data_IF_226346471347
#
_entry.id   IF_226346471347
#
_cell.length_a   1.000
_cell.length_b   1.000
_cell.length_c   1.000
_cell.angle_alpha   90.00
_cell.angle_beta   90.00
_cell.angle_gamma   90.00
#
_symmetry.space_group_name_H-M   'P 1'
#
loop_
_entity.id
_entity.type
_entity.pdbx_description
1 polymer ?
#
# COMPACT_ATOMS: atom_id res chain seq x y z
N UNK A 1 -0.13 7.18 -24.25
CA UNK A 1 0.87 7.51 -23.01
C UNK A 1 1.70 6.49 -22.36
N UNK A 2 2.82 6.43 -21.52
CA UNK A 2 3.48 5.63 -20.80
C UNK A 2 3.43 6.28 -19.56
N UNK A 3 2.73 5.58 -18.44
CA UNK A 3 2.53 5.70 -17.04
C UNK A 3 3.46 4.63 -16.27
N UNK A 4 4.52 5.07 -15.26
CA UNK A 4 5.48 4.16 -14.86
C UNK A 4 4.63 4.27 -13.26
N UNK A 5 4.81 2.78 -12.40
CA UNK A 5 3.79 2.63 -11.10
C UNK A 5 5.23 1.93 -10.34
N UNK A 6 5.49 2.77 -8.83
CA UNK A 6 6.84 2.42 -8.23
C UNK A 6 6.14 2.32 -6.74
N UNK A 7 6.41 1.32 -6.40
CA UNK A 7 5.85 0.95 -4.96
C UNK A 7 6.39 1.98 -3.51
N UNK A 8 6.44 1.79 -2.77
CA UNK A 8 6.65 2.17 -1.20
C UNK A 8 8.27 3.02 -1.20
N UNK A 9 8.21 4.57 -0.83
CA UNK A 9 9.12 5.26 -0.64
C UNK A 9 9.34 5.81 0.22
N UNK A 10 10.49 5.70 1.32
CA UNK A 10 10.52 5.72 2.78
C UNK A 10 12.11 6.38 2.99
N UNK A 11 12.48 7.47 2.84
CA UNK A 11 14.08 7.89 2.35
C UNK A 11 14.49 8.82 3.75
N UNK A 12 14.94 8.45 4.46
CA UNK A 12 16.05 9.32 5.55
C UNK A 12 16.93 10.42 5.10
N UNK A 13 17.96 10.01 4.10
CA UNK A 13 18.50 10.98 3.25
C UNK A 13 18.63 10.34 2.11
N UNK A 14 18.13 11.14 1.26
CA UNK A 14 18.15 11.42 -0.58
C UNK A 14 19.28 12.06 -1.29
N UNK A 15 20.15 12.70 -0.26
CA UNK A 15 21.13 12.70 -1.10
C UNK A 15 22.44 11.73 -1.48
N UNK A 16 22.56 10.68 -0.55
CA UNK A 16 22.61 9.62 -0.88
C UNK A 16 22.75 8.65 -1.95
N UNK A 17 21.54 8.70 -2.25
CA UNK A 17 20.78 7.52 -3.19
C UNK A 17 21.78 7.83 -4.33
N UNK A 18 22.13 6.87 -4.81
CA UNK A 18 22.02 6.53 -6.20
C UNK A 18 20.97 5.70 -6.99
N UNK A 19 20.97 6.09 -8.34
CA UNK A 19 20.17 5.23 -9.23
C UNK A 19 20.61 4.70 -10.32
N UNK A 20 20.41 3.26 -10.76
CA UNK A 20 21.05 2.78 -12.07
C UNK A 20 20.72 3.90 -13.44
N UNK A 21 21.73 3.94 -14.68
CA UNK A 21 20.99 4.44 -15.39
C UNK A 21 20.16 4.12 -16.23
N UNK A 22 19.86 2.48 -16.34
CA UNK A 22 19.19 1.61 -17.08
C UNK A 22 17.39 2.48 -16.22
N UNK A 23 17.05 2.51 -15.26
CA UNK A 23 16.47 2.79 -14.84
C UNK A 23 16.24 4.16 -14.50
N UNK A 24 17.16 5.32 -14.96
CA UNK A 24 16.85 6.28 -14.85
C UNK A 24 16.20 6.88 -16.19
N UNK A 25 16.78 5.90 -17.84
CA UNK A 25 16.35 5.79 -18.96
C UNK A 25 14.59 5.29 -18.75
N UNK A 26 14.04 4.40 -18.10
CA UNK A 26 12.92 4.18 -17.79
C UNK A 26 12.27 5.08 -16.83
N UNK A 27 12.36 6.03 -16.12
CA UNK A 27 11.82 6.91 -15.60
C UNK A 27 11.35 7.99 -16.86
N UNK A 28 12.50 8.70 -17.52
CA UNK A 28 13.06 9.73 -18.45
C UNK A 28 12.08 9.52 -19.50
N UNK A 29 11.66 8.03 -19.92
CA UNK A 29 10.78 8.15 -21.16
C UNK A 29 9.38 8.14 -20.66
N UNK A 30 8.95 7.86 -19.46
CA UNK A 30 7.50 7.87 -19.20
C UNK A 30 6.74 9.19 -19.20
N UNK A 31 5.74 9.69 -19.38
CA UNK A 31 5.03 10.59 -19.44
C UNK A 31 4.59 10.80 -17.87
N UNK A 32 4.26 10.11 -16.99
CA UNK A 32 3.71 10.13 -15.67
C UNK A 32 4.43 8.87 -14.87
N UNK A 33 5.45 8.86 -13.69
CA UNK A 33 6.19 8.19 -12.83
C UNK A 33 5.61 8.40 -11.51
N UNK A 34 4.35 7.57 -11.04
CA UNK A 34 3.79 7.87 -9.56
C UNK A 34 4.59 7.25 -8.45
N UNK A 35 4.89 7.49 -7.41
CA UNK A 35 5.19 6.55 -6.39
C UNK A 35 4.45 6.81 -5.07
N UNK A 36 4.22 5.65 -4.43
CA UNK A 36 3.78 5.61 -2.45
C UNK A 36 4.43 7.05 -1.79
N UNK A 37 4.34 7.68 -1.48
CA UNK A 37 5.49 8.40 -0.43
C UNK A 37 5.06 8.42 1.12
N UNK A 38 5.15 7.18 1.47
CA UNK A 38 5.11 6.33 2.90
C UNK A 38 5.31 7.23 4.16
N UNK A 39 5.48 8.43 4.48
CA UNK A 39 5.81 9.23 5.43
C UNK A 39 5.79 10.59 5.25
N UNK A 40 5.17 11.69 6.30
CA UNK A 40 5.17 12.70 5.91
C UNK A 40 6.34 13.80 5.93
N UNK A 41 6.77 14.65 5.60
CA UNK A 41 7.98 15.44 5.83
C UNK A 41 7.72 16.16 7.13
N UNK A 42 8.72 15.88 7.91
CA UNK A 42 8.81 16.80 9.07
C UNK A 42 9.82 17.51 9.26
N UNK A 43 9.47 18.90 9.60
CA UNK A 43 10.84 19.51 10.80
C UNK A 43 10.71 19.44 12.25
N UNK A 44 12.04 19.31 12.86
CA UNK A 44 12.15 19.32 14.20
C UNK A 44 11.07 20.13 14.85
N UNK A 45 10.55 19.33 16.37
CA UNK A 45 9.73 19.76 17.02
C UNK A 45 8.06 19.22 17.11
N UNK A 46 8.02 18.80 16.10
CA UNK A 46 6.38 18.22 15.75
C UNK A 46 6.49 16.79 16.41
N UNK A 47 5.29 16.33 17.03
CA UNK A 47 5.03 15.63 18.37
C UNK A 47 4.36 14.35 17.26
N UNK A 48 4.64 13.13 17.39
CA UNK A 48 3.91 12.01 16.83
C UNK A 48 2.15 12.15 16.97
N UNK A 49 1.93 11.98 16.33
CA UNK A 49 0.22 11.49 16.49
C UNK A 49 0.36 9.82 17.38
N UNK A 50 -0.84 10.08 18.21
CA UNK A 50 -0.87 8.81 18.48
C UNK A 50 -1.24 7.72 17.78
N UNK A 51 -0.66 6.58 17.39
CA UNK A 51 -1.16 5.53 16.70
C UNK A 51 -0.68 4.77 17.33
N UNK A 52 -1.19 2.76 16.35
CA UNK A 52 -0.60 2.13 16.56
C UNK A 52 1.01 2.02 15.50
N UNK A 53 1.69 0.98 16.19
CA UNK A 53 3.20 1.01 15.16
C UNK A 53 3.68 2.42 15.50
N UNK A 54 5.43 2.10 14.75
CA UNK A 54 6.42 3.38 14.52
C UNK A 54 5.93 4.48 14.03
N UNK A 55 5.86 5.63 14.36
CA UNK A 55 5.30 6.96 13.63
C UNK A 55 7.32 7.09 12.74
N UNK A 56 6.83 7.37 11.60
CA UNK A 56 7.81 7.42 10.77
C UNK A 56 7.45 9.16 9.84
N UNK A 57 8.85 9.54 9.69
CA UNK A 57 9.14 10.53 8.72
C UNK A 57 10.37 10.63 8.06
N UNK A 58 9.86 11.65 6.65
CA UNK A 58 11.57 11.74 5.60
C UNK A 58 11.84 13.49 6.17
N UNK A 59 12.90 13.11 5.38
CA UNK A 59 13.34 14.35 5.12
C UNK A 59 12.73 15.50 4.00
N UNK A 60 13.18 16.42 3.75
CA UNK A 60 12.65 17.57 2.87
C UNK A 60 13.06 17.02 1.61
N UNK A 61 14.38 16.53 1.38
CA UNK A 61 15.28 16.08 0.50
C UNK A 61 14.74 15.29 -0.41
N UNK A 62 13.63 14.06 0.26
CA UNK A 62 13.21 13.30 -0.26
C UNK A 62 11.97 13.36 -1.21
N UNK A 63 11.42 15.04 -1.13
CA UNK A 63 10.68 15.09 -2.13
C UNK A 63 11.44 16.13 -3.12
N UNK A 64 12.56 16.37 -2.74
CA UNK A 64 13.51 17.53 -3.89
C UNK A 64 13.52 16.16 -4.71
N UNK A 65 14.71 15.43 -4.26
CA UNK A 65 15.00 14.18 -5.05
C UNK A 65 14.37 13.22 -6.17
N UNK A 66 12.84 13.47 -5.61
CA UNK A 66 11.40 12.80 -6.18
C UNK A 66 11.07 13.79 -7.32
N UNK A 67 11.17 14.90 -7.13
CA UNK A 67 10.63 16.30 -7.95
C UNK A 67 11.85 16.06 -9.48
N UNK A 68 13.24 15.76 -9.15
CA UNK A 68 14.26 16.04 -9.64
C UNK A 68 14.70 14.63 -10.56
N UNK A 69 13.53 13.78 -10.28
CA UNK A 69 14.07 12.33 -11.18
C UNK A 69 12.62 11.71 -11.90
N UNK A 70 11.96 12.73 -11.95
CA UNK A 70 10.43 12.62 -13.07
C UNK A 70 9.65 12.36 -11.87
N UNK A 71 9.76 11.95 -11.06
CA UNK A 71 8.80 11.87 -10.63
C UNK A 71 7.26 13.04 -9.85
N UNK A 72 6.44 13.06 -10.69
CA UNK A 72 5.16 13.89 -10.77
C UNK A 72 3.89 13.68 -10.70
N UNK A 73 3.97 12.40 -10.18
CA UNK A 73 2.56 12.14 -9.29
C UNK A 73 2.63 11.04 -8.20
N UNK A 74 2.18 11.66 -7.35
CA UNK A 74 2.53 11.79 -5.40
C UNK A 74 1.00 10.71 -4.97
N UNK A 75 1.20 9.88 -5.17
CA UNK A 75 -0.01 8.65 -3.81
C UNK A 75 0.61 9.08 -2.91
N UNK A 76 -0.44 9.25 -1.47
CA UNK A 76 -0.34 10.09 -0.34
C UNK A 76 -1.26 9.21 0.55
N UNK A 77 -2.01 8.33 -0.04
CA UNK A 77 -2.90 7.34 0.96
C UNK A 77 -1.98 6.68 1.27
N UNK A 78 -1.88 6.62 2.28
CA UNK A 78 -1.12 5.40 3.26
C UNK A 78 -1.32 5.99 4.82
N UNK A 79 -0.54 4.29 5.34
CA UNK A 79 -1.25 4.66 6.98
C UNK A 79 -0.15 5.43 7.76
N UNK A 80 0.67 6.21 6.80
CA UNK A 80 1.42 6.83 7.30
C UNK A 80 2.10 8.43 7.48
N UNK A 81 1.38 8.69 6.28
CA UNK A 81 1.48 10.42 5.77
C UNK A 81 0.63 11.44 7.04
N UNK A 82 0.38 11.03 8.05
CA UNK A 82 -0.50 11.63 9.07
C UNK A 82 -0.16 11.03 10.43
N UNK A 83 1.22 10.62 10.10
CA UNK A 83 2.29 10.58 11.61
C UNK A 83 2.43 11.23 12.33
N UNK A 84 2.52 12.71 12.02
CA UNK A 84 3.09 13.81 12.46
C UNK A 84 1.50 14.84 12.86
N UNK A 85 0.55 14.77 12.70
CA UNK A 85 -0.65 15.23 12.01
C UNK A 85 -1.04 15.75 10.92
N UNK A 86 -2.02 16.90 11.27
CA UNK A 86 -2.40 17.44 9.64
C UNK A 86 -1.36 18.14 9.66
N UNK A 87 -0.17 18.80 10.57
CA UNK A 87 0.92 19.96 10.28
C UNK A 87 1.79 19.27 9.25
N UNK A 88 2.15 17.42 10.00
CA UNK A 88 3.31 16.90 9.07
C UNK A 88 2.55 17.10 7.26
N UNK A 89 1.48 16.44 7.42
CA UNK A 89 1.13 16.34 5.91
C UNK A 89 0.77 17.54 4.83
N UNK A 90 0.63 18.48 5.73
CA UNK A 90 0.42 20.09 5.25
C UNK A 90 1.60 20.46 4.51
N UNK A 91 2.68 20.03 5.55
CA UNK A 91 4.54 20.76 4.81
C UNK A 91 4.42 19.74 3.62
N UNK A 92 4.10 17.90 3.87
CA UNK A 92 4.17 17.53 2.50
C UNK A 92 3.71 17.84 1.75
N UNK A 93 2.46 18.51 1.27
CA UNK A 93 1.90 18.72 0.65
C UNK A 93 2.32 20.09 -0.17
N UNK A 94 2.72 21.09 0.46
CA UNK A 94 3.80 22.29 -0.06
C UNK A 94 4.89 22.20 -0.69
N UNK A 95 5.69 20.94 -0.25
CA UNK A 95 6.82 20.07 -0.94
C UNK A 95 6.59 19.95 -2.39
N UNK A 96 5.20 19.66 -2.77
CA UNK A 96 5.29 18.90 -3.89
C UNK A 96 4.04 19.74 -4.27
N UNK A 97 3.73 20.69 -4.21
CA UNK A 97 3.03 22.16 -5.17
C UNK A 97 2.97 22.31 -6.48
N UNK A 98 3.73 21.91 -6.93
CA UNK A 98 4.01 21.73 -8.74
C UNK A 98 4.25 20.02 -9.57
N UNK A 99 3.56 19.18 -8.11
CA UNK A 99 3.69 17.89 -8.74
C UNK A 99 2.42 17.53 -8.52
N UNK A 100 1.37 16.49 -9.31
CA UNK A 100 0.36 15.79 -9.05
C UNK A 100 0.18 15.20 -7.64
N UNK A 101 -0.60 15.07 -6.64
CA UNK A 101 -0.70 14.22 -5.19
C UNK A 101 -2.23 13.96 -5.36
N UNK A 102 -2.38 12.76 -4.74
CA UNK A 102 -3.94 12.32 -4.70
C UNK A 102 -3.87 11.36 -3.50
N UNK A 103 -5.15 11.36 -3.23
CA UNK A 103 -5.47 10.30 -1.90
C UNK A 103 -5.52 10.94 -0.55
N UNK A 104 -5.49 11.95 -0.32
CA UNK A 104 -5.03 12.06 0.78
C UNK A 104 -5.33 14.11 0.98
N UNK A 105 -5.91 14.22 2.19
CA UNK A 105 -6.43 15.79 2.28
C UNK A 105 -7.93 15.99 2.80
N UNK A 106 -8.68 17.01 2.65
CA UNK A 106 -9.44 17.42 3.06
C UNK A 106 -10.85 16.17 2.47
N UNK A 107 -11.86 16.21 2.63
CA UNK A 107 -13.24 14.58 2.32
C UNK A 107 -13.24 14.73 1.02
N UNK A 108 -13.70 15.97 0.03
CA UNK A 108 -13.57 15.80 -1.29
C UNK A 108 -12.24 16.16 -1.81
N UNK A 109 -11.31 16.23 -1.09
CA UNK A 109 -10.15 16.58 -1.91
C UNK A 109 -9.02 14.77 -2.01
N UNK A 110 -9.57 14.14 -1.34
CA UNK A 110 -9.16 13.11 -1.09
C UNK A 110 -9.63 11.61 -1.88
N UNK A 111 -11.07 12.13 -1.70
CA UNK A 111 -11.78 10.83 -2.61
C UNK A 111 -11.97 11.23 -4.37
N UNK A 112 -11.10 12.83 -4.81
CA UNK A 112 -10.51 12.87 -5.85
C UNK A 112 -9.63 12.46 -6.78
N UNK A 113 -9.78 12.28 -8.17
CA UNK A 113 -8.95 11.42 -8.43
C UNK A 113 -7.35 12.93 -9.33
N UNK A 114 -6.40 12.19 -9.24
CA UNK A 114 -5.63 13.17 -10.21
C UNK A 114 -5.87 13.05 -11.73
N UNK A 115 -5.51 13.76 -12.55
CA UNK A 115 -6.29 13.12 -14.74
C UNK A 115 -4.87 13.42 -14.70
N UNK A 116 -4.38 12.17 -15.30
CA UNK A 116 -3.41 12.17 -16.60
C UNK A 116 -4.19 12.22 -18.09
N UNK A 117 -3.46 13.04 -18.99
CA UNK A 117 -3.85 13.38 -20.33
C UNK A 117 -2.69 13.52 -20.71
N UNK A 118 -2.88 12.70 -22.39
CA UNK A 118 -1.92 12.73 -23.35
C UNK A 118 -2.76 12.53 -24.57
N UNK A 119 -2.73 12.78 -25.24
CA UNK A 119 -3.22 12.23 -27.29
C UNK A 119 -4.45 12.47 -26.65
N UNK A 120 -5.26 12.75 -26.23
CA UNK A 120 -6.95 12.83 -26.33
C UNK A 120 -7.40 11.42 -25.39
N UNK A 121 -6.16 10.84 -24.65
CA UNK A 121 -6.56 10.17 -23.50
C UNK A 121 -6.45 10.39 -22.55
N UNK A 122 -7.49 10.11 -21.69
CA UNK A 122 -7.86 10.81 -19.90
C UNK A 122 -7.61 9.67 -19.08
N UNK A 123 -6.75 9.39 -17.81
CA UNK A 123 -6.97 8.44 -16.98
C UNK A 123 -6.88 9.02 -15.96
N UNK A 124 -8.01 8.80 -15.14
CA UNK A 124 -8.70 9.35 -13.85
C UNK A 124 -7.60 7.96 -12.44
N UNK A 125 -6.60 8.43 -12.10
CA UNK A 125 -5.94 7.88 -10.91
C UNK A 125 -6.58 8.23 -9.58
N UNK A 126 -6.90 7.34 -8.68
CA UNK A 126 -7.42 7.42 -7.12
C UNK A 126 -6.35 6.94 -6.26
N UNK A 127 -6.07 7.18 -5.41
CA UNK A 127 -4.95 6.64 -4.00
C UNK A 127 -6.22 6.57 -2.87
N UNK A 128 -5.97 5.30 -2.54
CA UNK A 128 -6.96 4.95 -1.53
C UNK A 128 -6.61 4.27 -0.69
N UNK A 129 -6.76 3.98 0.50
CA UNK A 129 -5.86 3.22 1.72
C UNK A 129 -7.17 2.41 2.70
N UNK A 130 -6.71 1.18 2.99
CA UNK A 130 -7.40 0.44 4.25
C UNK A 130 -7.32 0.89 5.66
N UNK A 131 -8.33 0.80 6.24
CA UNK A 131 -8.95 1.69 7.67
C UNK A 131 -7.72 1.41 8.42
N UNK A 132 -7.14 2.52 8.83
CA UNK A 132 -5.96 2.54 10.26
C UNK A 132 -6.09 4.36 10.76
N UNK A 133 -5.19 4.46 11.36
CA UNK A 133 -4.93 5.92 12.05
C UNK A 133 -5.27 6.66 10.71
N UNK A 134 -5.18 7.64 10.68
CA UNK A 134 -5.43 8.90 9.41
C UNK A 134 -5.43 8.66 8.37
N UNK A 135 -7.33 7.95 8.69
CA UNK A 135 -7.58 7.38 7.04
C UNK A 135 -9.17 8.33 7.62
N UNK A 136 -9.74 8.30 6.34
CA UNK A 136 -10.95 9.28 7.05
C UNK A 136 -12.31 8.30 6.97
N UNK A 137 -12.96 8.26 7.86
CA UNK A 137 -13.87 7.47 8.17
C UNK A 137 -15.70 8.21 7.88
N UNK A 138 -15.50 9.07 8.37
CA UNK A 138 -16.43 9.88 7.86
C UNK A 138 -16.64 11.58 7.31
N UNK A 139 -17.82 12.20 6.69
CA UNK A 139 -17.51 13.74 6.53
C UNK A 139 -17.10 14.92 7.71
N UNK A 140 -17.12 14.21 9.14
CA UNK A 140 -17.05 14.85 10.01
C UNK A 140 -15.13 15.24 10.15
N UNK A 141 -14.64 14.37 9.77
CA UNK A 141 -13.13 14.24 9.84
C UNK A 141 -12.48 15.05 8.85
N UNK A 142 -12.08 16.00 9.42
CA UNK A 142 -11.09 16.96 8.91
C UNK A 142 -10.35 17.06 7.92
N UNK A 143 -9.26 15.81 8.02
CA UNK A 143 -8.13 15.41 7.19
C UNK A 143 -7.84 14.47 7.33
N UNK A 144 -7.28 13.47 6.43
CA UNK A 144 -7.33 12.67 6.02
C UNK A 144 -6.86 11.78 4.77
N UNK A 145 -6.41 10.79 4.51
CA UNK A 145 -6.48 9.77 3.63
C UNK A 145 -7.94 9.04 2.76
N UNK A 146 -8.34 8.73 1.80
CA UNK A 146 -9.76 8.20 1.13
C UNK A 146 -9.58 6.59 1.75
N UNK A 147 -10.75 6.28 2.17
CA UNK A 147 -10.74 5.35 2.78
C UNK A 147 -11.66 4.03 1.37
N UNK A 148 -10.38 2.94 1.29
CA UNK A 148 -11.17 1.89 -0.23
C UNK A 148 -12.17 1.45 0.25
N UNK A 149 -12.71 1.13 1.56
CA UNK A 149 -13.83 0.25 1.82
C UNK A 149 -15.02 1.61 2.33
N UNK A 150 -14.69 2.73 2.40
CA UNK A 150 -16.13 3.72 2.50
C UNK A 150 -17.00 3.42 1.52
N UNK A 151 -18.38 3.19 1.69
CA UNK A 151 -19.61 3.45 1.06
C UNK A 151 -19.60 3.77 -0.52
N UNK A 152 -19.02 4.93 -0.09
CA UNK A 152 -19.31 5.59 -1.37
C UNK A 152 -18.43 5.53 -2.34
N UNK A 153 -17.17 4.66 -2.33
CA UNK A 153 -16.30 4.51 -3.38
C UNK A 153 -16.86 3.78 -4.49
N UNK A 154 -17.35 2.85 -5.12
CA UNK A 154 -17.98 1.91 -5.73
C UNK A 154 -18.67 3.56 -6.81
N UNK A 155 -19.05 4.28 -5.97
CA UNK A 155 -20.42 5.08 -6.63
C UNK A 155 -19.48 6.20 -7.64
N UNK A 156 -18.44 6.68 -6.53
CA UNK A 156 -17.17 7.41 -6.67
C UNK A 156 -16.67 7.03 -8.68
N UNK A 157 -15.85 5.45 -8.31
CA UNK A 157 -15.60 4.68 -9.28
C UNK A 157 -16.36 4.45 -11.28
N UNK A 158 -17.55 4.38 -10.24
CA UNK A 158 -18.62 4.51 -11.45
C UNK A 158 -18.80 5.65 -11.99
N UNK A 159 -19.30 6.78 -11.57
CA UNK A 159 -19.05 8.10 -11.94
C UNK A 159 -17.68 8.53 -12.63
N UNK A 160 -16.77 8.30 -12.28
CA UNK A 160 -15.54 8.53 -12.75
C UNK A 160 -15.18 7.73 -14.56
N UNK A 161 -15.64 6.49 -14.71
CA UNK A 161 -15.33 5.62 -15.48
C UNK A 161 -16.56 6.37 -16.24
N UNK A 162 -17.37 7.09 -16.45
CA UNK A 162 -18.42 7.99 -17.08
C UNK A 162 -17.29 8.96 -18.00
N UNK A 163 -16.74 9.57 -17.07
CA UNK A 163 -16.25 10.98 -17.62
C UNK A 163 -14.61 10.58 -18.21
N UNK A 164 -14.19 10.00 -18.00
CA UNK A 164 -12.52 9.53 -18.16
C UNK A 164 -12.27 7.86 -19.24
N UNK A 165 -11.36 8.10 -20.09
CA UNK A 165 -11.19 7.24 -20.84
C UNK A 165 -10.71 5.63 -19.63
N UNK A 166 -9.82 5.92 -18.82
CA UNK A 166 -9.42 4.86 -17.79
C UNK A 166 -9.43 5.03 -16.45
N UNK A 167 -9.77 4.56 -15.69
CA UNK A 167 -10.05 4.63 -14.06
C UNK A 167 -8.67 3.43 -13.61
N UNK A 168 -8.10 4.37 -12.63
CA UNK A 168 -7.01 3.56 -11.81
C UNK A 168 -7.10 3.46 -10.45
N UNK A 169 -6.53 2.67 -9.67
CA UNK A 169 -6.89 2.96 -7.87
C UNK A 169 -5.02 2.03 -7.81
N UNK A 170 -4.77 3.38 -6.86
CA UNK A 170 -3.58 2.58 -6.21
C UNK A 170 -4.19 2.72 -5.03
N UNK A 171 -4.05 1.11 -4.49
CA UNK A 171 -4.62 0.49 -3.43
C UNK A 171 -3.29 0.04 -1.94
N UNK A 172 -3.19 1.09 -0.64
CA UNK A 172 -2.38 1.15 0.28
C UNK A 172 -2.59 -0.12 1.07
N UNK A 173 -2.97 -1.23 0.94
CA UNK A 173 -3.68 -2.18 1.94
C UNK A 173 -3.45 -3.45 1.70
N UNK A 174 -3.68 -4.47 2.71
CA UNK A 174 -2.74 -5.74 2.93
C UNK A 174 -1.86 -6.08 3.92
N UNK A 175 -1.62 -7.68 4.10
CA UNK A 175 -0.90 -8.00 5.81
C UNK A 175 0.57 -7.45 5.06
N UNK A 176 1.25 -7.14 6.08
CA UNK A 176 2.45 -6.50 5.73
C UNK A 176 3.59 -8.43 5.96
N UNK A 177 4.18 -8.06 4.89
CA UNK A 177 5.36 -9.56 4.72
C UNK A 177 5.06 -10.48 4.55
N UNK A 178 3.55 -10.76 3.96
CA UNK A 178 2.79 -11.96 3.16
C UNK A 178 2.42 -12.11 1.69
N UNK A 179 3.32 -12.73 0.98
CA UNK A 179 3.31 -13.00 -0.14
C UNK A 179 2.16 -12.71 -1.32
N UNK A 180 1.21 -12.51 -0.67
CA UNK A 180 -0.07 -13.52 -1.36
C UNK A 180 -1.33 -12.58 -0.61
N UNK A 181 -2.68 -11.78 -1.50
CA UNK A 181 -3.00 -10.59 -0.64
C UNK A 181 -4.31 -11.56 -0.09
N UNK A 182 -5.07 -11.00 0.83
CA UNK A 182 -5.99 -11.68 1.37
C UNK A 182 -7.18 -11.80 0.78
N UNK A 183 -7.68 -13.22 0.55
CA UNK A 183 -9.21 -12.89 -0.34
C UNK A 183 -10.22 -11.85 -0.05
N UNK A 184 -10.28 -11.44 0.96
CA UNK A 184 -11.21 -10.21 1.16
C UNK A 184 -10.58 -9.13 0.09
N UNK A 185 -9.48 -9.05 0.38
CA UNK A 185 -8.51 -8.06 -0.70
C UNK A 185 -9.18 -8.28 -2.00
N UNK A 186 -8.98 -9.12 -2.45
CA UNK A 186 -8.74 -9.96 -4.23
C UNK A 186 -10.65 -9.88 -4.24
N UNK A 187 -11.53 -9.95 -3.30
CA UNK A 187 -12.97 -9.40 -3.73
C UNK A 187 -13.13 -8.26 -3.67
N UNK A 188 -12.88 -7.32 -3.12
CA UNK A 188 -12.85 -5.59 -2.95
C UNK A 188 -12.08 -5.14 -4.31
N UNK A 189 -11.19 -5.89 -4.90
CA UNK A 189 -10.26 -5.51 -6.31
C UNK A 189 -11.78 -5.89 -7.23
N UNK A 190 -11.64 -7.44 -7.03
CA UNK A 190 -12.44 -7.29 -8.47
C UNK A 190 -13.86 -6.44 -8.12
N UNK A 191 -14.04 -6.41 -6.97
CA UNK A 191 -15.96 -5.18 -7.35
C UNK A 191 -15.32 -4.01 -7.91
N UNK A 192 -14.21 -3.71 -7.62
CA UNK A 192 -13.86 -2.08 -8.11
C UNK A 192 -13.68 -2.48 -9.13
N UNK A 193 -13.35 -2.88 -9.86
CA UNK A 193 -12.84 -3.51 -11.60
C UNK A 193 -14.64 -3.81 -11.90
N UNK A 194 -15.10 -4.72 -11.08
CA UNK A 194 -17.08 -4.44 -12.06
C UNK A 194 -17.63 -3.53 -11.73
N UNK A 195 -17.17 -2.27 -11.37
CA UNK A 195 -17.68 -0.78 -11.32
C UNK A 195 -17.51 0.08 -11.94
N UNK A 196 -16.30 -0.39 -12.75
CA UNK A 196 -15.25 0.44 -13.66
C UNK A 196 -14.03 0.63 -13.72
N UNK A 197 -13.44 0.34 -12.49
CA UNK A 197 -11.63 0.37 -12.53
C UNK A 197 -11.21 -0.63 -13.78
N UNK A 198 -10.44 -0.23 -14.10
CA UNK A 198 -9.45 -0.82 -15.14
C UNK A 198 -8.37 -1.41 -14.51
N UNK A 199 -8.06 -0.63 -13.38
CA UNK A 199 -6.09 -1.44 -13.32
C UNK A 199 -6.18 -0.97 -11.47
N UNK A 200 -5.93 -1.88 -11.20
CA UNK A 200 -5.53 -1.37 -9.40
C UNK A 200 -4.06 -1.97 -9.26
N UNK A 201 -3.31 -1.01 -8.65
CA UNK A 201 -2.04 -1.19 -8.08
C UNK A 201 -1.50 -0.95 -6.85
N UNK A 202 -1.32 -2.28 -6.09
CA UNK A 202 -1.56 -2.35 -4.74
C UNK A 202 -0.02 -1.74 -4.41
N UNK A 203 0.11 -1.62 -2.91
CA UNK A 203 1.36 -1.76 -2.14
C UNK A 203 1.12 -1.68 -0.50
N UNK A 204 1.57 -1.29 0.53
CA UNK A 204 1.99 -1.48 1.83
C UNK A 204 2.13 -2.75 2.43
N UNK A 205 2.50 -4.00 1.62
CA UNK A 205 2.95 -5.30 2.36
C UNK A 205 4.30 -5.17 2.44
N UNK A 206 4.50 -4.39 2.00
CA UNK A 206 6.18 -4.06 1.74
C UNK A 206 7.20 -5.74 0.99
N UNK A 207 6.00 -6.34 0.46
CA UNK A 207 6.50 -7.38 -0.37
C UNK A 207 5.54 -7.31 -1.59
N UNK A 208 6.24 -8.09 -2.74
CA UNK A 208 5.74 -7.98 -4.15
C UNK A 208 4.89 -9.20 -4.07
N UNK A 209 3.27 -8.89 -4.54
CA UNK A 209 2.23 -9.72 -4.53
C UNK A 209 1.85 -10.71 -6.26
N UNK A 210 2.77 -10.06 -6.88
CA UNK A 210 2.24 -10.57 -8.46
C UNK A 210 1.11 -10.19 -8.37
N UNK A 211 0.50 -10.36 -9.59
CA UNK A 211 -0.79 -10.13 -10.64
C UNK A 211 -1.47 -11.06 -11.08
N UNK A 212 -2.94 -10.55 -11.77
CA UNK A 212 -4.03 -10.90 -12.45
C UNK A 212 -4.34 -10.21 -13.31
N UNK A 213 -4.86 -10.81 -14.44
CA UNK A 213 -5.50 -10.75 -15.85
C UNK A 213 -6.16 -10.96 -15.69
N UNK A 214 -7.71 -9.90 -16.34
CA UNK A 214 -8.87 -9.94 -16.37
C UNK A 214 -9.78 -9.94 -17.56
N UNK A 215 -9.91 -10.51 -17.86
CA UNK A 215 -10.31 -10.20 -19.36
C UNK A 215 -8.97 -9.57 -20.83
N UNK A 216 -9.69 -8.59 -21.24
CA UNK A 216 -8.47 -8.23 -22.18
C UNK A 216 -7.98 -6.79 -21.28
N UNK A 217 -8.59 -5.99 -21.01
CA UNK A 217 -8.42 -4.33 -19.98
C UNK A 217 -8.00 -4.32 -18.79
N UNK A 218 -8.24 -5.39 -17.80
CA UNK A 218 -8.30 -5.15 -16.55
C UNK A 218 -7.29 -6.10 -15.68
N UNK A 219 -6.88 -5.32 -14.84
CA UNK A 219 -5.28 -6.03 -14.40
C UNK A 219 -5.42 -5.44 -12.99
N UNK A 220 -4.79 -6.48 -12.19
CA UNK A 220 -4.86 -6.58 -10.62
C UNK A 220 -3.46 -6.64 -10.55
N UNK A 221 -2.30 -5.50 -9.88
CA UNK A 221 -1.09 -5.69 -9.61
C UNK A 221 -1.29 -6.05 -7.83
N UNK A 222 -1.37 -6.97 -6.77
CA UNK A 222 -1.34 -6.87 -5.55
C UNK A 222 -1.03 -6.47 -4.96
N UNK A 223 0.50 -6.06 -5.08
CA UNK A 223 1.40 -5.03 -4.32
C UNK A 223 2.80 -4.80 -5.38
N UNK A 224 3.57 -3.68 -5.15
CA UNK A 224 5.05 -3.78 -6.06
C UNK A 224 5.64 -4.10 -4.94
N UNK A 225 5.37 -4.04 -3.30
CA UNK A 225 6.73 -3.90 -2.75
C UNK A 225 7.23 -2.48 -2.42
N UNK A 226 8.46 -2.72 -2.05
CA UNK A 226 9.46 -1.63 -1.61
C UNK A 226 10.10 -0.88 -2.93
N UNK A 227 9.61 0.56 -3.52
CA UNK A 227 10.65 0.78 -4.46
C UNK A 227 11.90 1.38 -3.82
N UNK A 228 11.61 2.26 -2.31
CA UNK A 228 13.22 2.59 -1.83
C UNK A 228 12.82 2.86 -0.20
N UNK A 229 12.92 1.93 0.90
CA UNK A 229 12.50 1.87 1.98
C UNK A 229 14.19 1.80 3.15
N UNK A 230 14.81 3.28 3.25
CA UNK A 230 15.94 2.85 3.87
C UNK A 230 15.89 2.59 5.57
N UNK A 231 14.30 2.23 5.99
CA UNK A 231 14.27 1.42 7.24
C UNK A 231 14.04 0.35 7.30
N UNK A 232 15.19 -0.75 7.11
CA UNK A 232 14.91 -2.14 7.01
C UNK A 232 14.11 -2.76 8.59
N UNK A 233 12.54 -2.33 8.79
CA UNK A 233 11.78 -2.93 9.58
C UNK A 233 11.85 -4.44 9.71
N UNK A 234 11.61 -5.01 8.44
CA UNK A 234 11.60 -6.22 8.93
C UNK A 234 12.70 -7.68 8.77
N UNK A 235 13.88 -6.74 8.73
CA UNK A 235 15.10 -7.31 8.32
C UNK A 235 15.07 -8.84 7.27
N UNK A 236 14.02 -8.76 6.20
CA UNK A 236 14.40 -9.67 5.07
C UNK A 236 14.69 -9.17 4.11
N UNK A 237 15.05 -10.20 3.49
CA UNK A 237 15.58 -9.62 1.86
C UNK A 237 14.97 -9.54 1.01
N UNK A 238 13.35 -9.92 1.26
CA UNK A 238 12.16 -9.22 0.08
C UNK A 238 11.98 -8.19 0.17
N UNK A 239 12.21 -7.32 1.08
CA UNK A 239 11.75 -5.74 2.00
C UNK A 239 12.67 -5.06 1.01
N UNK A 240 13.58 -5.58 0.34
CA UNK A 240 14.73 -4.55 -0.84
C UNK A 240 14.17 -4.92 -1.98
N UNK A 241 13.46 -5.64 -2.28
CA UNK A 241 13.05 -6.26 -3.87
C UNK A 241 11.75 -5.38 -3.83
N UNK A 242 11.38 -4.96 -4.94
CA UNK A 242 9.85 -3.87 -5.36
C UNK A 242 9.75 -4.45 -7.19
N UNK A 243 8.79 -3.84 -7.61
CA UNK A 243 8.20 -3.91 -8.90
C UNK A 243 8.21 -2.91 -9.52
N UNK A 244 8.64 -2.25 -10.49
CA UNK A 244 8.04 -1.09 -11.46
C UNK A 244 7.30 -1.58 -12.36
N UNK A 245 5.70 -1.07 -11.91
CA UNK A 245 5.14 -1.53 -13.63
C UNK A 245 4.87 -0.05 -14.62
N UNK A 246 5.71 -1.02 -15.71
CA UNK A 246 5.37 0.24 -16.98
C UNK A 246 4.45 0.01 -17.72
N UNK A 247 3.54 0.99 -18.23
CA UNK A 247 2.50 1.10 -18.68
C UNK A 247 2.05 1.45 -19.57
N UNK A 248 1.72 1.14 -20.72
CA UNK A 248 0.95 1.68 -21.88
C UNK A 248 -0.07 1.64 -22.15
N UNK A 249 -0.64 3.26 -22.56
CA UNK A 249 -2.36 3.17 -22.57
C UNK A 249 -2.53 4.30 -23.59
N UNK A 250 -3.03 3.27 -24.63
CA UNK A 250 -3.14 4.00 -25.75
C UNK A 250 -5.13 3.92 -26.43
N UNK A 251 -5.46 4.24 -27.57
CA UNK A 251 -6.81 3.96 -28.17
C UNK A 251 -7.44 2.61 -28.01
N UNK A 252 -6.34 1.59 -28.18
CA UNK A 252 -6.50 0.31 -28.46
C UNK A 252 -5.99 -0.60 -27.03
N UNK A 253 -6.29 -0.21 -25.68
CA UNK A 253 -6.03 -0.58 -24.53
C UNK A 253 -4.90 -0.38 -23.89
N UNK A 254 -4.40 -1.50 -23.10
CA UNK A 254 -3.46 -1.41 -21.54
C UNK A 254 -2.86 -2.15 -21.96
N UNK A 255 -1.00 -2.03 -22.59
CA UNK A 255 -0.26 -3.07 -21.81
C UNK A 255 0.27 -3.03 -21.15
N UNK A 256 1.66 -3.50 -20.99
CA UNK A 256 2.94 -3.46 -19.47
C UNK A 256 3.45 -4.36 -19.88
N UNK A 257 4.90 -3.81 -18.75
CA UNK A 257 5.65 -4.68 -18.45
C UNK A 257 6.38 -4.41 -16.78
N UNK A 258 6.54 -5.32 -16.32
CA UNK A 258 6.88 -5.47 -15.04
C UNK A 258 8.50 -5.28 -14.87
N UNK A 259 9.04 -4.98 -14.50
CA UNK A 259 10.47 -4.91 -13.70
C UNK A 259 10.74 -5.01 -12.23
N UNK A 260 11.75 -5.83 -11.97
CA UNK A 260 12.55 -5.75 -10.50
C UNK A 260 13.02 -4.70 -10.23
N UNK A 261 12.85 -3.93 -9.06
CA UNK A 261 14.28 -2.90 -8.52
C UNK A 261 14.21 -3.56 -7.51
N UNK A 262 16.03 -3.11 -7.28
CA UNK A 262 15.89 -3.95 -5.86
C UNK A 262 17.20 -2.48 -5.02
N UNK A 263 16.90 -2.38 -3.94
CA UNK A 263 17.34 -1.12 -3.34
C UNK A 263 18.89 -2.53 -2.20
N UNK A 264 19.89 -1.57 -2.37
CA UNK A 264 21.26 -1.99 -1.41
C UNK A 264 22.05 -1.29 -1.58
N UNK A 265 22.77 -0.94 -0.42
CA UNK A 265 23.62 0.35 0.09
C UNK A 265 23.37 1.68 -0.97
N UNK A 266 22.04 2.17 -0.95
CA UNK A 266 22.00 3.26 -0.88
C UNK A 266 21.54 3.22 -2.70
N UNK A 267 21.73 2.21 -3.26
CA UNK A 267 21.32 2.12 -4.62
C UNK A 267 20.55 1.31 -5.01
N UNK A 268 19.50 1.73 -6.01
CA UNK A 268 18.46 1.32 -7.04
C UNK A 268 18.85 0.55 -8.14
N UNK A 269 18.81 -0.48 -8.06
CA UNK A 269 18.95 -1.28 -9.30
C UNK A 269 18.10 -2.45 -10.18
N UNK A 270 18.35 -2.19 -11.38
CA UNK A 270 16.98 -3.36 -11.98
C UNK A 270 17.09 -4.34 -11.78
N UNK A 271 16.51 -5.44 -11.21
CA UNK A 271 16.92 -6.75 -10.95
C UNK A 271 15.79 -7.86 -12.47
N UNK A 272 16.82 -8.50 -13.09
CA UNK A 272 16.47 -9.04 -13.97
C UNK A 272 16.44 -11.12 -14.32
N UNK A 273 17.45 -11.16 -13.29
CA UNK A 273 17.72 -12.62 -12.61
C UNK A 273 17.06 -13.34 -12.75
N UNK A 274 17.39 -14.72 -12.60
CA UNK A 274 16.62 -15.88 -13.30
C UNK A 274 15.40 -16.09 -11.37
N UNK A 275 15.80 -15.59 -10.26
CA UNK A 275 15.62 -15.88 -9.39
C UNK A 275 13.99 -15.12 -9.59
N UNK A 276 14.69 -13.68 -9.49
CA UNK A 276 13.15 -12.71 -9.69
C UNK A 276 11.95 -13.16 -10.13
N UNK A 277 12.42 -13.80 -11.89
CA UNK A 277 11.41 -13.93 -12.87
C UNK A 277 10.96 -15.17 -12.62
N UNK A 278 11.64 -16.10 -11.61
CA UNK A 278 11.04 -17.42 -10.83
C UNK A 278 10.10 -16.78 -10.12
N UNK A 279 10.51 -16.39 -8.79
CA UNK A 279 9.38 -15.70 -8.16
C UNK A 279 8.35 -15.04 -8.48
N UNK A 280 8.34 -14.16 -9.72
CA UNK A 280 7.19 -13.61 -10.11
C UNK A 280 6.43 -14.92 -10.89
N UNK A 281 6.77 -15.54 -11.35
CA UNK A 281 5.96 -16.60 -12.15
C UNK A 281 5.59 -17.57 -10.86
N UNK A 282 5.89 -17.79 -10.07
CA UNK A 282 5.45 -19.01 -8.64
C UNK A 282 4.18 -18.19 -8.30
N UNK A 283 4.62 -16.74 -7.89
CA UNK A 283 3.36 -16.04 -7.60
C UNK A 283 2.28 -15.95 -8.22
N UNK A 284 2.26 -15.68 -9.75
CA UNK A 284 1.42 -15.90 -10.84
C UNK A 284 0.41 -17.02 -10.91
N UNK A 285 1.43 -18.37 -10.86
CA UNK A 285 0.96 -19.52 -10.79
C UNK A 285 -0.44 -19.63 -9.89
N UNK A 286 0.21 -19.69 -8.43
CA UNK A 286 -0.57 -19.84 -7.61
C UNK A 286 -1.63 -18.98 -7.15
N UNK A 287 -1.34 -17.49 -7.64
CA UNK A 287 -2.79 -16.65 -7.64
C UNK A 287 -3.91 -17.20 -8.48
N UNK A 288 -3.71 -17.64 -10.26
CA UNK A 288 -4.17 -18.54 -10.82
C UNK A 288 -4.80 -19.68 -10.37
N UNK A 289 -4.44 -19.73 -9.50
CA UNK A 289 -5.25 -21.23 -8.92
C UNK A 289 -5.60 -21.28 -7.65
N UNK A 290 -7.14 -20.71 -7.44
CA UNK A 290 -7.54 -20.65 -6.51
C UNK A 290 -7.81 -21.31 -4.92
N UNK A 291 -7.74 -22.67 -5.28
CA UNK A 291 -7.39 -23.95 -4.47
C UNK A 291 -5.95 -23.97 -3.92
N UNK A 292 -4.86 -24.38 -4.65
CA UNK A 292 -3.52 -23.42 -3.97
C UNK A 292 -3.26 -22.14 -3.12
N UNK A 293 -3.99 -21.54 -4.10
CA UNK A 293 -3.91 -20.07 -3.18
C UNK A 293 -4.78 -20.12 -1.82
N UNK A 294 -5.67 -20.52 -2.09
CA UNK A 294 -6.22 -20.53 -0.29
C UNK A 294 -5.69 -21.25 0.44
N UNK A 295 -4.98 -22.82 0.21
CA UNK A 295 -4.19 -23.25 0.86
C UNK A 295 -3.18 -22.34 1.55
N UNK A 296 -2.29 -21.91 0.30
CA UNK A 296 -0.59 -20.71 1.07
C UNK A 296 -1.76 -19.73 2.08
N UNK A 297 -2.39 -18.89 1.58
CA UNK A 297 -2.71 -17.74 2.43
C UNK A 297 -3.61 -18.22 3.82
N UNK A 298 -3.86 -19.35 3.94
CA UNK A 298 -4.67 -19.82 4.89
C UNK A 298 -3.12 -20.31 5.76
N UNK A 299 -2.50 -21.32 5.34
CA UNK A 299 -1.33 -21.05 6.32
C UNK A 299 -0.76 -20.36 6.91
N UNK A 300 -0.12 -19.17 5.76
CA UNK A 300 0.40 -18.07 5.83
C UNK A 300 -0.61 -16.74 6.99
N UNK A 301 -1.91 -17.04 6.92
CA UNK A 301 -2.96 -16.53 8.13
C UNK A 301 -2.56 -17.21 9.74
N UNK A 302 -2.45 -18.39 9.27
CA UNK A 302 -1.81 -19.29 10.86
C UNK A 302 -0.39 -18.53 11.61
N UNK A 303 0.20 -18.34 10.81
CA UNK A 303 1.48 -18.29 10.86
C UNK A 303 1.57 -16.48 11.70
N UNK A 304 0.65 -15.68 11.21
CA UNK A 304 0.61 -14.88 12.39
C UNK A 304 -0.70 -14.65 13.70
N UNK A 305 -1.09 -15.98 13.91
CA UNK A 305 -1.62 -16.52 15.34
C UNK A 305 -1.08 -16.15 16.34
N UNK A 306 0.70 -15.99 16.44
CA UNK A 306 1.14 -16.19 17.50
C UNK A 306 1.51 -14.70 17.54
N UNK A 307 1.28 -13.28 16.81
CA UNK A 307 1.14 -12.09 16.91
C UNK A 307 -0.24 -11.53 17.33
N UNK A 308 -0.98 -12.34 16.69
CA UNK A 308 -2.60 -11.71 17.45
C UNK A 308 -2.58 -12.02 19.09
N UNK A 309 -2.45 -13.94 19.12
CA UNK A 309 -2.58 -13.97 20.45
C UNK A 309 -2.05 -13.40 21.50
N UNK A 310 -0.71 -12.93 21.57
CA UNK A 310 -0.11 -12.27 22.12
C UNK A 310 -0.67 -10.67 22.53
N UNK A 311 -1.66 -10.42 21.76
CA UNK A 311 -2.64 -9.47 21.74
C UNK A 311 -3.83 -9.49 22.81
N UNK A 312 -5.04 -10.43 22.39
CA UNK A 312 -6.25 -10.70 22.94
C UNK A 312 -5.88 -11.56 24.31
N UNK A 313 -4.70 -12.05 24.43
CA UNK A 313 -4.72 -13.13 25.85
C UNK A 313 -4.84 -11.61 27.07
N UNK A 314 -5.37 -10.21 26.53
CA UNK A 314 -5.53 -9.25 27.33
C UNK A 314 -7.13 -8.74 27.52
N UNK A 315 -8.05 -9.44 26.65
CA UNK A 315 -8.95 -8.92 26.05
C UNK A 315 -10.82 -9.86 26.47
N UNK A 316 -10.39 -10.93 26.89
CA UNK A 316 -11.62 -11.54 27.10
C UNK A 316 -11.51 -13.10 27.86
N UNK A 317 -12.49 -13.14 29.01
CA UNK A 317 -12.36 -14.72 29.45
C UNK A 317 -11.16 -15.45 30.08
N UNK A 318 -10.58 -15.21 31.65
CA UNK A 318 -9.35 -15.97 31.75
C UNK A 318 -10.49 -17.25 32.03
N UNK A 319 -9.37 -17.76 30.75
CA UNK A 319 -9.74 -19.30 30.78
C UNK A 319 -8.20 -20.09 31.71
N UNK A 320 -8.73 -20.88 32.77
CA UNK A 320 -7.00 -21.57 33.61
C UNK A 320 -6.55 -22.38 33.17
N UNK A 321 -5.76 -21.79 31.63
CA UNK A 321 -4.96 -22.57 31.29
C UNK A 321 -3.13 -22.56 31.75
N UNK A 322 -2.26 -23.43 31.33
CA UNK A 322 -0.53 -23.65 32.10
C UNK A 322 -0.32 -21.80 31.92
N UNK A 323 -0.68 -21.42 31.42
CA UNK A 323 0.12 -19.48 31.28
C UNK A 323 -0.82 -18.41 32.00
N UNK A 324 -2.33 -18.63 32.70
CA UNK A 324 -2.76 -18.50 33.29
C UNK A 324 -2.20 -17.06 34.85
N UNK A 325 -0.99 -17.91 35.14
CA UNK A 325 0.09 -16.81 36.03
C UNK A 325 0.77 -15.64 35.05
N UNK A 326 1.01 -16.01 33.89
CA UNK A 326 1.17 -14.80 33.01
C UNK A 326 0.19 -14.19 32.39
N UNK A 327 -0.91 -14.44 32.44
CA UNK A 327 -2.13 -13.70 31.86
C UNK A 327 -2.68 -12.20 33.17
N UNK A 328 -2.54 -13.26 34.17
CA UNK A 328 -2.59 -12.36 35.46
C UNK A 328 -1.06 -11.07 35.34
N UNK A 329 -0.39 -11.83 35.55
CA UNK A 329 0.89 -10.67 35.55
C UNK A 329 0.71 -9.90 34.68
N UNK A 330 0.70 -10.27 33.37
CA UNK A 330 0.23 -8.64 31.98
C UNK A 330 -0.76 -8.39 32.55
N UNK A 331 -2.33 -8.07 33.00
CA UNK A 331 -3.29 -7.62 33.12
C UNK A 331 -2.70 -6.62 34.46
N UNK A 332 -2.20 -7.26 35.42
CA UNK A 332 -1.64 -6.64 36.69
C UNK A 332 -0.84 -5.66 36.01
N UNK A 333 0.21 -5.83 35.22
CA UNK A 333 0.80 -4.76 34.47
C UNK A 333 0.64 -3.72 33.65
N UNK A 334 -0.64 -3.34 33.55
CA UNK A 334 -1.39 -3.04 32.38
C UNK A 334 -1.11 -2.88 30.76
N UNK A 335 -0.46 -4.12 30.49
CA UNK A 335 0.70 -3.58 29.09
C UNK A 335 -0.40 -3.51 27.47
N UNK A 336 -1.73 -3.93 27.87
CA UNK A 336 -2.35 -3.89 26.58
C UNK A 336 -2.36 -2.06 26.45
N UNK A 337 -1.66 -1.46 25.09
CA UNK A 337 -2.11 -0.14 24.64
C UNK A 337 -3.59 -0.63 23.84
N UNK A 338 -4.42 0.47 24.42
CA UNK A 338 -6.11 0.61 23.70
C UNK A 338 -6.30 1.03 22.18
N UNK A 339 -4.62 1.79 21.97
CA UNK A 339 -4.76 2.07 20.13
C UNK A 339 -4.25 0.80 19.43
N UNK A 340 -3.59 0.05 20.10
CA UNK A 340 -2.91 -1.14 19.27
C UNK A 340 -4.40 -2.04 19.16
N UNK A 341 -5.18 -2.22 20.11
CA UNK A 341 -6.27 -3.34 20.26
C UNK A 341 -7.17 -2.34 19.04
N UNK A 342 -7.58 -1.12 19.29
CA UNK A 342 -8.40 -0.12 17.98
C UNK A 342 -8.03 -0.62 17.05
N UNK A 343 -6.53 -0.32 16.46
CA UNK A 343 -5.57 -0.67 15.04
C UNK A 343 -6.47 -2.14 14.70
N UNK A 344 -6.15 -2.88 15.47
CA UNK A 344 -6.48 -4.73 14.85
C UNK A 344 -7.70 -4.95 14.73
N UNK A 345 -9.45 -4.06 15.43
CA UNK A 345 -10.60 -4.14 15.33
C UNK A 345 -10.90 -3.22 13.96
N UNK A 346 -10.14 -2.03 14.16
CA UNK A 346 -10.74 -1.13 13.07
C UNK A 346 -9.99 -1.53 11.46
N UNK A 347 -8.56 -2.25 11.10
CA UNK A 347 -8.35 -2.38 10.62
C UNK A 347 -8.95 -3.55 9.90
N UNK A 348 -9.59 -3.56 8.46
CA UNK A 348 -9.68 -4.87 7.83
C UNK A 348 -8.86 -5.77 7.60
N UNK A 349 -7.78 -5.89 7.04
CA UNK A 349 -6.69 -6.82 6.85
C UNK A 349 -6.17 -7.50 7.80
N UNK A 350 -6.33 -6.78 9.25
CA UNK A 350 -6.35 -7.24 10.51
C UNK A 350 -7.08 -8.18 11.01
N UNK A 351 -8.17 -7.31 11.63
CA UNK A 351 -9.69 -8.41 11.49
C UNK A 351 -10.12 -9.55 10.40
N UNK A 352 -10.16 -9.56 9.72
CA UNK A 352 -10.27 -10.30 8.20
C UNK A 352 -8.82 -11.70 8.61
N UNK A 353 -7.79 -11.58 9.06
CA UNK A 353 -6.50 -11.90 9.14
C UNK A 353 -7.28 -13.08 10.36
N UNK A 354 -7.07 -12.30 11.57
CA UNK A 354 -7.91 -12.92 12.54
C UNK A 354 -8.93 -13.56 12.57
N UNK A 355 -10.12 -13.54 11.55
CA UNK A 355 -11.37 -14.02 11.90
C UNK A 355 -11.04 -15.38 10.95
N UNK A 356 -10.19 -15.53 10.11
CA UNK A 356 -9.83 -16.61 9.05
C UNK A 356 -9.11 -17.19 9.77
N UNK A 357 -7.99 -16.92 10.66
CA UNK A 357 -7.19 -17.75 11.67
C UNK A 357 -8.34 -18.47 12.78
N UNK A 358 -8.96 -17.95 13.39
CA UNK A 358 -10.36 -18.57 14.27
C UNK A 358 -11.50 -19.47 13.53
N UNK A 359 -11.76 -19.40 12.36
CA UNK A 359 -12.82 -20.29 11.81
C UNK A 359 -11.87 -21.30 11.09
N UNK A 360 -10.09 -21.25 10.81
CA UNK A 360 -9.85 -22.63 10.64
C UNK A 360 -9.47 -23.21 11.28
N UNK A 361 -9.22 -22.96 13.03
CA UNK A 361 -8.92 -23.57 13.86
C UNK A 361 -10.57 -24.19 14.52
N UNK A 362 -11.20 -23.71 14.57
CA UNK A 362 -12.77 -24.40 14.92
C UNK A 362 -13.15 -24.95 13.68
N UNK A 363 -12.78 -25.27 13.01
CA UNK A 363 -13.49 -25.84 11.77
C UNK A 363 -14.95 -25.38 10.93
N UNK A 364 -14.67 -24.44 11.15
CA UNK A 364 -16.37 -23.15 11.07
C UNK A 364 -16.13 -22.79 9.12
#
# INVERSE_FOLDING_TARGET
>A
MRVNFFGDFVVSDASSLLINDKLINIIKEADYNVVNFEAPITHRKQHASIKSGPSISQSIDASRWLIEHKFNVISLANNHIFDYGISGFKETKKCFFNVLTVGAGEWNEAFSPCILEKDGISVAVFAMAEMQFGILRDKSDKYGCAWINHPSVNQIVKDAKKKYDYVIIIAHAGLEGVDYPLPEWRNRYNELLSVGCDVIVGGHTHTSQGYSIIGNNKFIFYSLGNFCFQKNLSHCDSWNIGECISMSIDENGISFDVLGIKFNDNKLDLVNDDLWRHRMKMLNLVLANDNEYLKVINNMCLLQQSNYNNLFAMGGYIHVDRNFIKNILRYVMGKCRDVHVLNNLQCETHRWCMERILRIKNNI
#
